data_IF_610049166336
#
_entry.id   IF_610049166336
#
_cell.length_a   1.000
_cell.length_b   1.000
_cell.length_c   1.000
_cell.angle_alpha   90.00
_cell.angle_beta   90.00
_cell.angle_gamma   90.00
#
_symmetry.space_group_name_H-M   'P 1'
#
loop_
_entity.id
_entity.type
_entity.pdbx_description
1 polymer ?
#
# COMPACT_ATOMS: atom_id res chain seq x y z
N UNK A 1 7.46 16.39 21.67
CA UNK A 1 6.44 15.11 21.80
C UNK A 1 5.93 14.50 22.91
N UNK A 2 5.25 14.95 23.30
CA UNK A 2 4.28 14.52 24.64
C UNK A 2 3.86 13.06 24.48
N UNK A 3 3.04 12.50 24.15
CA UNK A 3 3.41 11.10 24.15
C UNK A 3 4.54 10.22 24.97
N UNK A 4 5.66 10.44 24.54
CA UNK A 4 7.20 9.73 24.80
C UNK A 4 7.69 10.26 26.18
N UNK A 5 7.52 11.67 26.51
CA UNK A 5 7.85 12.46 27.81
C UNK A 5 9.49 11.67 27.82
N UNK A 6 9.91 11.05 28.83
CA UNK A 6 11.57 10.58 29.05
C UNK A 6 11.74 8.94 28.85
N UNK A 7 10.73 8.57 28.34
CA UNK A 7 10.68 6.97 27.81
C UNK A 7 10.94 7.16 26.27
N UNK A 8 11.96 6.44 25.59
CA UNK A 8 11.96 5.42 24.24
C UNK A 8 10.78 5.05 23.66
N UNK A 9 10.77 5.26 22.65
CA UNK A 9 9.49 4.69 22.06
C UNK A 9 9.85 3.22 21.39
N UNK A 10 10.93 2.70 21.92
CA UNK A 10 10.68 1.35 21.84
C UNK A 10 10.50 0.73 23.42
N UNK A 11 10.59 0.99 23.96
CA UNK A 11 10.58 0.85 25.88
C UNK A 11 8.44 0.91 26.01
N UNK A 12 7.75 1.29 25.56
CA UNK A 12 6.85 1.73 25.80
C UNK A 12 5.94 0.38 25.74
N UNK A 13 4.71 0.11 26.96
CA UNK A 13 4.00 -1.43 26.51
C UNK A 13 2.91 -1.24 25.22
N UNK A 14 2.67 -2.36 24.49
CA UNK A 14 1.49 -2.82 23.63
C UNK A 14 0.49 -2.12 23.77
N UNK A 15 0.09 -1.87 25.30
CA UNK A 15 -0.79 -2.74 26.10
C UNK A 15 -1.52 -0.62 26.49
N UNK A 16 -0.81 0.58 25.85
CA UNK A 16 -1.21 1.81 26.32
C UNK A 16 -2.55 1.87 25.68
N UNK A 17 -3.00 2.83 26.76
CA UNK A 17 -4.17 3.29 26.19
C UNK A 17 -3.93 5.00 25.72
N UNK A 18 -2.58 5.58 26.18
CA UNK A 18 -2.28 6.92 25.42
C UNK A 18 -2.22 7.02 24.52
N UNK A 19 -2.52 8.18 23.16
CA UNK A 19 -2.22 8.71 22.30
C UNK A 19 -3.60 8.46 21.38
N UNK A 20 -3.43 8.45 19.96
CA UNK A 20 -4.42 8.23 18.98
C UNK A 20 -4.92 6.87 18.49
N UNK A 21 -5.77 6.21 18.12
CA UNK A 21 -5.94 4.85 17.19
C UNK A 21 -4.65 4.49 16.27
N UNK A 22 -4.21 5.45 15.77
CA UNK A 22 -3.36 5.63 14.87
C UNK A 22 -1.58 5.33 15.46
N UNK A 23 -1.38 5.90 16.39
CA UNK A 23 -0.56 6.15 17.56
C UNK A 23 -0.31 4.51 18.08
N UNK A 24 -1.42 3.97 18.68
CA UNK A 24 -1.49 2.80 19.13
C UNK A 24 -1.35 1.72 17.81
N UNK A 25 -2.00 1.78 17.04
CA UNK A 25 -1.14 1.19 15.55
C UNK A 25 0.30 1.05 15.53
N UNK A 26 0.80 2.22 15.59
CA UNK A 26 1.75 2.11 15.47
C UNK A 26 3.11 1.62 16.44
N UNK A 27 2.60 1.56 17.83
CA UNK A 27 3.19 0.59 18.90
C UNK A 27 3.14 -0.63 17.90
N UNK A 28 2.16 -1.01 17.96
CA UNK A 28 2.02 -2.70 17.61
C UNK A 28 3.33 -3.29 16.37
N UNK A 29 3.55 -2.48 15.26
CA UNK A 29 4.44 -2.35 14.40
C UNK A 29 6.23 -2.32 14.93
N UNK A 30 6.15 -1.54 16.11
CA UNK A 30 7.41 -0.82 16.84
C UNK A 30 8.63 -2.64 16.88
N UNK A 31 7.83 -3.81 17.34
CA UNK A 31 9.00 -5.06 17.09
C UNK A 31 9.11 -5.64 15.71
N UNK A 32 8.62 -5.27 14.43
CA UNK A 32 8.96 -5.37 12.65
C UNK A 32 9.83 -4.13 12.53
N UNK A 33 9.26 -3.40 13.42
CA UNK A 33 10.42 -2.14 12.79
C UNK A 33 11.86 -1.70 13.81
N UNK A 34 12.08 -2.02 14.77
CA UNK A 34 13.30 -2.72 15.17
C UNK A 34 14.12 -3.54 14.57
N UNK A 35 13.91 -4.90 13.88
CA UNK A 35 14.77 -5.10 12.74
C UNK A 35 15.25 -4.58 11.61
N UNK A 36 14.60 -3.57 11.69
CA UNK A 36 14.71 -2.05 10.23
C UNK A 36 15.79 -1.08 10.66
N UNK A 37 16.24 -1.21 11.98
CA UNK A 37 16.82 0.03 12.10
C UNK A 37 18.18 -0.48 13.30
N UNK A 38 19.25 0.29 12.91
CA UNK A 38 20.80 0.25 13.69
C UNK A 38 21.09 1.73 13.77
N UNK A 39 21.73 1.93 14.54
CA UNK A 39 22.94 3.04 14.77
C UNK A 39 24.41 2.54 14.73
N UNK A 40 24.68 3.44 14.28
CA UNK A 40 25.98 4.13 13.87
C UNK A 40 26.83 4.72 14.74
N UNK A 41 27.44 4.07 15.98
CA UNK A 41 28.27 4.75 17.02
C UNK A 41 29.21 5.68 16.60
N UNK A 42 28.84 7.08 16.62
CA UNK A 42 29.75 8.29 16.77
C UNK A 42 30.43 9.38 17.42
N UNK A 43 29.48 10.06 18.12
CA UNK A 43 29.48 10.38 19.88
C UNK A 43 28.95 10.06 20.54
N UNK A 44 27.85 8.87 20.45
CA UNK A 44 27.31 8.40 21.53
C UNK A 44 25.60 9.22 21.93
N UNK A 45 26.09 10.47 21.78
CA UNK A 45 24.89 11.67 22.45
C UNK A 45 23.50 11.05 22.36
N UNK A 46 23.42 10.46 21.10
CA UNK A 46 21.20 10.40 21.23
C UNK A 46 21.40 8.98 20.97
N UNK A 47 22.38 7.69 21.39
CA UNK A 47 22.07 6.53 21.16
C UNK A 47 21.40 6.01 22.27
N UNK A 48 20.51 5.34 22.83
CA UNK A 48 20.16 4.81 24.28
C UNK A 48 21.27 3.40 23.86
N UNK A 49 21.88 3.98 25.23
CA UNK A 49 22.55 2.19 25.47
C UNK A 49 21.56 0.88 25.38
N UNK A 50 20.74 1.40 26.32
CA UNK A 50 19.51 0.38 25.91
C UNK A 50 18.61 -0.47 24.87
N UNK A 51 18.41 0.19 24.23
CA UNK A 51 16.45 0.60 23.19
C UNK A 51 17.44 0.75 21.84
N UNK A 52 18.82 1.23 21.58
CA UNK A 52 18.51 1.39 19.91
C UNK A 52 19.95 0.15 19.78
N UNK A 53 19.95 -0.70 18.77
CA UNK A 53 21.12 -1.47 18.11
C UNK A 53 21.93 -0.90 17.22
N UNK A 54 23.17 -0.56 18.67
CA UNK A 54 24.25 -0.06 18.04
C UNK A 54 25.47 -1.30 18.15
N UNK A 55 25.26 -2.20 18.74
CA UNK A 55 26.26 -3.13 18.86
C UNK A 55 25.85 -4.71 18.11
N UNK A 56 26.97 -5.69 17.95
CA UNK A 56 26.65 -6.77 17.07
C UNK A 56 26.05 -7.61 17.83
N UNK A 57 25.51 -7.54 19.29
CA UNK A 57 24.63 -8.43 20.18
C UNK A 57 23.63 -7.84 19.90
N UNK A 58 23.30 -6.68 19.38
CA UNK A 58 21.96 -6.07 19.07
C UNK A 58 21.70 -5.44 20.44
N UNK A 59 19.99 -5.34 20.86
CA UNK A 59 19.70 -4.36 21.37
C UNK A 59 19.58 -4.99 22.95
N UNK A 60 20.52 -4.06 23.42
CA UNK A 60 21.32 -4.56 24.97
C UNK A 60 19.75 -5.11 26.08
N UNK A 61 18.95 -4.52 26.01
CA UNK A 61 17.75 -4.92 26.84
C UNK A 61 17.17 -6.12 26.17
N UNK A 62 17.01 -5.99 24.76
CA UNK A 62 16.25 -7.71 24.43
C UNK A 62 17.31 -8.69 24.66
N UNK A 63 18.68 -8.77 25.08
CA UNK A 63 19.37 -9.12 25.57
C UNK A 63 19.39 -9.92 26.89
N UNK A 64 19.46 -8.92 27.78
CA UNK A 64 19.24 -8.75 29.68
C UNK A 64 18.07 -8.78 30.19
N UNK A 65 17.58 -8.30 29.33
CA UNK A 65 16.50 -7.61 30.13
C UNK A 65 15.78 -6.54 30.94
N UNK A 66 15.42 -6.41 31.79
CA UNK A 66 15.46 -5.26 33.04
C UNK A 66 16.23 -5.43 33.65
N UNK A 67 16.98 -6.67 34.29
CA UNK A 67 17.71 -6.88 35.61
C UNK A 67 19.24 -6.20 35.13
N UNK A 68 19.45 -6.11 33.53
CA UNK A 68 20.82 -6.30 32.89
C UNK A 68 21.10 -4.65 33.57
N UNK A 69 20.00 -3.72 33.85
CA UNK A 69 19.89 -2.23 33.84
C UNK A 69 20.50 -2.20 35.57
N UNK A 70 20.69 -2.89 36.61
CA UNK A 70 21.08 -3.58 37.57
C UNK A 70 22.31 -4.23 37.66
N UNK A 71 22.01 -4.97 37.04
CA UNK A 71 23.87 -5.72 36.95
C UNK A 71 24.82 -5.07 36.31
N UNK A 72 24.37 -4.41 35.52
CA UNK A 72 25.65 -3.33 34.88
C UNK A 72 25.63 -2.32 35.48
N UNK A 73 24.79 -1.81 36.22
CA UNK A 73 24.83 -0.16 37.20
C UNK A 73 24.84 0.60 36.03
N UNK A 74 23.66 0.51 34.65
CA UNK A 74 23.39 1.60 33.56
C UNK A 74 22.23 2.01 34.02
N UNK A 75 22.33 3.36 34.28
CA UNK A 75 20.56 3.26 34.22
C UNK A 75 19.75 3.05 32.84
N UNK A 76 18.62 2.71 32.79
CA UNK A 76 17.54 2.54 31.99
C UNK A 76 17.63 3.67 30.62
N UNK A 77 17.76 4.80 30.93
CA UNK A 77 17.58 6.04 30.05
C UNK A 77 19.33 6.47 29.94
N UNK A 78 19.98 6.26 30.10
CA UNK A 78 21.79 6.61 29.87
C UNK A 78 22.00 6.15 28.22
N UNK A 79 22.80 7.42 27.89
CA UNK A 79 23.24 7.21 26.36
C UNK A 79 24.49 6.12 26.75
N UNK A 80 24.87 5.82 25.08
CA UNK A 80 26.28 5.44 25.11
C UNK A 80 27.04 6.20 25.60
N UNK A 81 27.23 7.36 24.97
CA UNK A 81 27.90 8.60 25.66
C UNK A 81 28.40 8.66 27.28
N UNK A 82 26.82 8.88 27.68
CA UNK A 82 26.83 8.64 29.24
C UNK A 82 27.36 7.44 29.66
N UNK A 83 27.51 6.32 29.20
CA UNK A 83 28.01 4.94 30.17
C UNK A 83 29.55 4.76 29.58
N UNK A 84 30.04 5.43 28.88
CA UNK A 84 31.74 5.72 28.71
C UNK A 84 32.20 6.43 30.13
N UNK A 85 31.50 7.94 30.00
CA UNK A 85 31.96 8.99 30.57
C UNK A 85 31.80 8.40 32.59
N UNK A 86 30.44 8.23 32.26
CA UNK A 86 30.42 7.96 33.96
C UNK A 86 30.59 6.63 34.81
N UNK A 87 30.75 4.98 34.20
CA UNK A 87 31.44 4.56 34.66
C UNK A 87 32.58 3.72 33.97
N UNK A 88 33.17 3.19 35.08
CA UNK A 88 34.33 2.34 35.02
C UNK A 88 33.86 0.46 34.48
N UNK A 89 34.65 0.32 33.74
CA UNK A 89 34.87 -1.11 33.27
C UNK A 89 34.65 -2.23 34.46
N UNK A 90 33.86 -3.16 34.82
CA UNK A 90 33.55 -4.25 35.69
C UNK A 90 33.84 -5.75 35.21
N UNK A 91 34.28 -6.51 36.16
CA UNK A 91 34.54 -7.78 35.56
C UNK A 91 33.72 -8.62 36.16
N UNK A 92 32.56 -9.32 35.05
CA UNK A 92 31.09 -10.17 35.83
C UNK A 92 31.71 -11.49 35.83
N UNK A 93 31.46 -12.02 36.73
CA UNK A 93 30.98 -13.51 36.44
C UNK A 93 30.20 -14.11 35.88
N UNK A 94 29.08 -13.32 34.92
CA UNK A 94 28.72 -13.68 33.60
C UNK A 94 29.06 -13.47 32.44
N UNK A 95 29.31 -14.33 31.91
CA UNK A 95 30.33 -14.08 30.67
C UNK A 95 29.18 -13.14 29.82
N UNK A 96 27.79 -13.00 29.67
CA UNK A 96 27.54 -12.01 28.44
C UNK A 96 27.54 -10.87 29.11
N UNK A 97 27.86 -10.64 30.00
CA UNK A 97 28.12 -9.07 30.59
C UNK A 97 29.56 -8.30 30.38
N UNK A 98 30.30 -9.41 30.67
CA UNK A 98 31.73 -9.04 29.71
C UNK A 98 31.56 -9.02 28.47
N UNK A 99 30.84 -9.32 27.78
CA UNK A 99 31.00 -9.10 26.07
C UNK A 99 30.37 -7.68 25.90
N UNK A 100 29.21 -7.37 26.76
CA UNK A 100 28.50 -5.84 26.92
C UNK A 100 30.05 -4.82 27.23
N UNK A 101 31.17 -5.31 28.12
CA UNK A 101 31.69 -4.55 28.62
C UNK A 101 33.00 -4.30 27.16
N UNK A 102 33.08 -5.29 26.80
CA UNK A 102 33.76 -5.34 25.39
C UNK A 102 33.25 -4.56 24.11
N UNK A 103 31.87 -4.71 23.81
CA UNK A 103 30.89 -3.88 23.21
C UNK A 103 31.32 -2.62 23.17
N UNK A 104 31.28 -2.00 24.75
CA UNK A 104 30.75 -0.73 25.10
C UNK A 104 32.86 -0.36 24.72
N UNK A 105 33.18 -0.82 25.21
CA UNK A 105 34.76 -0.25 25.14
C UNK A 105 35.56 -0.35 23.84
N UNK A 106 35.17 -1.57 22.55
CA UNK A 106 35.32 -0.87 21.50
C UNK A 106 34.90 0.39 20.73
N UNK A 107 33.50 1.17 20.68
CA UNK A 107 32.85 1.60 20.50
C UNK A 107 33.49 2.84 21.28
N UNK A 108 33.80 2.89 22.33
CA UNK A 108 34.32 3.59 23.01
C UNK A 108 35.95 4.33 22.03
N UNK A 109 36.73 3.47 21.58
CA UNK A 109 37.89 3.66 21.03
C UNK A 109 37.91 4.14 19.96
N UNK A 110 36.72 4.17 19.00
CA UNK A 110 36.01 4.78 17.51
C UNK A 110 35.77 5.76 18.21
N UNK A 111 35.24 6.23 18.82
CA UNK A 111 34.23 7.75 19.12
C UNK A 111 34.96 8.87 18.50
N UNK A 112 34.29 9.88 18.14
CA UNK A 112 34.92 11.10 17.71
C UNK A 112 33.34 12.33 17.76
N UNK A 113 33.80 13.31 17.57
CA UNK A 113 33.01 14.65 17.49
C UNK A 113 31.27 14.59 16.47
N UNK A 114 31.29 13.47 15.32
CA UNK A 114 30.21 13.58 14.75
C UNK A 114 29.13 12.86 15.05
N UNK A 115 27.47 13.47 14.66
CA UNK A 115 26.53 12.63 14.85
C UNK A 115 26.28 11.38 14.72
N UNK A 116 25.91 10.60 15.77
CA UNK A 116 25.18 9.39 15.25
C UNK A 116 24.79 9.37 14.40
N UNK A 117 24.57 8.12 13.40
CA UNK A 117 23.58 7.47 12.31
C UNK A 117 22.94 6.40 12.40
N UNK A 118 21.82 6.68 12.13
CA UNK A 118 20.67 5.79 11.96
C UNK A 118 21.21 5.31 10.56
N UNK A 119 20.71 4.00 10.52
CA UNK A 119 20.90 3.15 9.41
C UNK A 119 19.39 2.29 9.85
N UNK A 120 19.21 2.45 8.29
CA UNK A 120 17.98 1.71 7.68
C UNK A 120 18.49 -0.15 6.89
N UNK A 121 17.55 -0.89 7.05
CA UNK A 121 17.56 -2.01 6.61
C UNK A 121 17.33 -1.78 4.95
N UNK A 122 18.13 -2.01 4.05
CA UNK A 122 17.82 -1.63 2.79
C UNK A 122 17.93 -2.74 2.04
N UNK A 123 17.92 -3.19 0.73
CA UNK A 123 17.84 -3.90 -0.22
C UNK A 123 19.28 -5.32 0.23
N UNK A 124 19.16 -6.55 -0.05
CA UNK A 124 19.78 -7.41 0.63
C UNK A 124 20.20 -7.57 1.76
N UNK A 125 19.82 -7.04 2.88
CA UNK A 125 20.01 -6.50 4.37
C UNK A 125 21.10 -5.63 4.55
N UNK A 126 21.74 -4.88 3.39
CA UNK A 126 22.62 -3.89 3.48
C UNK A 126 21.93 -2.75 4.02
N UNK A 127 22.66 -2.20 5.54
CA UNK A 127 22.01 -0.79 6.52
C UNK A 127 22.45 0.40 5.63
N UNK A 128 21.79 1.53 5.36
CA UNK A 128 21.86 2.49 4.77
C UNK A 128 21.71 3.73 5.05
N UNK A 129 22.10 4.89 5.73
CA UNK A 129 21.53 6.27 6.29
C UNK A 129 20.23 6.73 5.50
N UNK A 130 19.72 6.33 4.50
CA UNK A 130 18.94 6.43 3.94
C UNK A 130 17.20 5.84 3.98
N UNK A 131 16.39 5.74 4.67
CA UNK A 131 15.14 5.10 4.40
C UNK A 131 14.52 4.93 3.12
N UNK A 132 14.00 3.41 2.72
CA UNK A 132 13.79 2.96 1.53
C UNK A 132 12.64 2.65 1.42
N UNK A 133 11.43 3.12 1.29
CA UNK A 133 10.06 2.74 1.25
C UNK A 133 9.93 1.04 0.34
N UNK A 134 10.84 1.32 -0.61
CA UNK A 134 11.05 0.36 -1.62
C UNK A 134 11.44 -0.70 -0.96
N UNK A 135 12.64 -0.86 -0.25
CA UNK A 135 13.05 -1.98 0.25
C UNK A 135 12.49 -2.59 1.77
N UNK A 136 12.03 -1.58 2.40
CA UNK A 136 11.43 -2.03 3.33
C UNK A 136 10.14 -3.17 2.83
N UNK A 137 8.96 -2.42 2.07
CA UNK A 137 8.26 -2.79 1.48
C UNK A 137 8.65 -4.32 1.37
N UNK A 138 9.89 -4.72 0.20
CA UNK A 138 10.23 -6.15 -0.20
C UNK A 138 10.70 -6.75 0.94
N UNK A 139 10.73 -6.45 2.43
CA UNK A 139 11.15 -7.74 3.03
C UNK A 139 10.03 -7.75 4.13
N UNK A 140 8.81 -6.87 4.07
CA UNK A 140 7.90 -7.30 4.73
C UNK A 140 6.97 -7.85 4.37
N UNK A 141 6.77 -7.61 2.83
CA UNK A 141 5.71 -8.23 1.86
C UNK A 141 6.10 -9.53 1.50
N UNK A 142 5.15 -10.70 1.27
CA UNK A 142 4.94 -11.87 0.61
C UNK A 142 5.25 -11.68 -0.90
N UNK A 143 6.31 -11.71 -1.46
CA UNK A 143 6.38 -12.55 -2.95
C UNK A 143 5.45 -13.60 -3.45
N UNK A 144 4.40 -12.98 -4.30
CA UNK A 144 3.27 -13.78 -4.97
C UNK A 144 3.71 -14.00 -6.47
N UNK A 145 3.37 -14.75 -7.38
CA UNK A 145 3.91 -14.91 -8.84
C UNK A 145 2.81 -13.32 -9.60
N UNK A 146 3.71 -13.04 -10.65
CA UNK A 146 3.06 -11.94 -11.17
C UNK A 146 1.90 -12.22 -11.93
N UNK A 147 0.77 -11.89 -11.70
CA UNK A 147 -0.74 -11.77 -12.41
C UNK A 147 -0.27 -11.51 -13.30
N UNK A 148 -0.98 -12.04 -14.54
CA UNK A 148 -0.98 -11.37 -16.21
C UNK A 148 -1.80 -10.21 -16.32
N UNK A 149 -2.77 -9.95 -15.91
CA UNK A 149 -4.19 -8.88 -15.87
C UNK A 149 -3.57 -7.42 -14.88
N UNK A 150 -2.39 -7.71 -14.27
CA UNK A 150 -1.84 -6.84 -13.51
C UNK A 150 -1.54 -5.11 -13.97
N UNK A 151 -1.11 -5.26 -15.48
CA UNK A 151 -0.88 -4.44 -15.76
C UNK A 151 -1.97 -3.25 -16.86
N UNK A 152 -2.99 -4.29 -16.62
CA UNK A 152 -4.60 -3.67 -17.37
C UNK A 152 -5.36 -2.80 -16.18
N UNK A 153 -4.89 -3.57 -14.38
CA UNK A 153 -5.32 -3.07 -13.57
C UNK A 153 -5.01 -1.48 -12.87
N UNK A 154 -3.55 -1.95 -12.81
CA UNK A 154 -2.53 -0.65 -12.77
C UNK A 154 -1.87 -0.36 -13.65
N UNK A 155 -2.16 0.89 -14.03
CA UNK A 155 -1.20 1.59 -14.87
C UNK A 155 -0.64 3.57 -14.97
N UNK A 156 -0.16 4.02 -14.84
CA UNK A 156 0.01 5.46 -14.90
C UNK A 156 -1.09 6.09 -15.34
N UNK A 157 -1.54 7.66 -13.85
CA UNK A 157 -2.81 7.96 -14.37
C UNK A 157 -4.02 7.49 -14.38
N UNK A 158 -3.85 6.14 -13.98
CA UNK A 158 -5.20 5.60 -13.49
C UNK A 158 -5.90 6.06 -12.15
N UNK A 159 -7.27 6.44 -12.04
CA UNK A 159 -7.90 6.51 -10.65
C UNK A 159 -7.86 5.60 -10.00
N UNK A 160 -7.03 5.76 -8.82
CA UNK A 160 -6.95 4.51 -7.51
C UNK A 160 -8.46 3.73 -7.26
N UNK A 161 -9.31 4.53 -6.77
CA UNK A 161 -10.79 4.17 -7.05
C UNK A 161 -11.08 3.07 -7.54
N UNK A 162 -10.47 3.59 -9.04
CA UNK A 162 -11.67 2.64 -10.28
C UNK A 162 -10.29 1.57 -10.43
N UNK A 163 -9.43 1.21 -10.21
CA UNK A 163 -8.37 0.05 -10.16
C UNK A 163 -8.32 -0.94 -9.00
N UNK A 164 -9.33 0.12 -7.94
CA UNK A 164 -9.78 -1.38 -6.44
C UNK A 164 -10.63 -1.80 -7.21
N UNK A 165 -11.67 -0.97 -7.61
CA UNK A 165 -13.03 -1.81 -8.17
C UNK A 165 -12.85 -2.74 -9.00
N UNK A 166 -12.12 -2.27 -9.84
CA UNK A 166 -11.62 -3.51 -11.16
C UNK A 166 -10.78 -4.71 -10.64
N UNK A 167 -10.13 -4.48 -9.57
CA UNK A 167 -9.40 -5.22 -9.13
C UNK A 167 -10.52 -6.71 -8.16
N UNK A 168 -10.89 -5.52 -7.53
CA UNK A 168 -12.17 -6.73 -6.74
C UNK A 168 -13.00 -7.43 -7.97
N UNK A 169 -13.84 -6.66 -8.73
CA UNK A 169 -13.81 -7.35 -10.07
C UNK A 169 -13.26 -8.42 -10.69
N UNK A 170 -11.94 -8.14 -10.96
CA UNK A 170 -11.10 -9.47 -11.56
C UNK A 170 -10.63 -10.38 -10.80
N UNK A 171 -11.36 -10.21 -9.36
CA UNK A 171 -10.86 -11.63 -8.08
C UNK A 171 -12.43 -11.96 -7.71
N UNK A 172 -13.23 -11.86 -8.43
CA UNK A 172 -14.72 -12.05 -8.28
C UNK A 172 -15.66 -11.48 -6.54
N UNK A 173 -14.64 -10.56 -6.05
CA UNK A 173 -15.11 -10.49 -4.68
C UNK A 173 -15.93 -9.07 -4.74
N UNK A 174 -16.12 -8.88 -5.43
CA UNK A 174 -17.87 -7.83 -5.75
C UNK A 174 -18.88 -8.27 -4.80
N UNK A 175 -19.97 -7.63 -4.26
CA UNK A 175 -21.00 -8.47 -4.04
C UNK A 175 -22.24 -8.61 -4.64
N UNK A 176 -21.69 -9.51 -5.77
CA UNK A 176 -22.68 -9.59 -6.64
C UNK A 176 -24.25 -10.69 -6.07
N UNK A 177 -24.88 -10.62 -7.09
CA UNK A 177 -26.32 -11.34 -6.43
C UNK A 177 -26.12 -12.94 -6.43
N UNK A 178 -25.26 -13.55 -7.37
CA UNK A 178 -24.65 -15.18 -7.19
C UNK A 178 -23.56 -15.16 -5.99
N UNK A 179 -23.42 -14.06 -5.69
CA UNK A 179 -22.72 -14.72 -4.08
C UNK A 179 -23.33 -14.40 -2.93
N UNK A 180 -24.12 -13.35 -3.32
CA UNK A 180 -24.96 -12.90 -2.17
C UNK A 180 -25.72 -14.00 -1.47
N UNK A 181 -26.40 -15.01 -2.45
CA UNK A 181 -27.31 -16.20 -2.53
C UNK A 181 -26.19 -17.49 -1.56
N UNK A 182 -24.87 -17.21 -1.79
CA UNK A 182 -24.14 -18.19 -1.18
C UNK A 182 -23.92 -17.97 0.28
N UNK A 183 -24.32 -16.45 0.83
CA UNK A 183 -24.19 -16.02 2.09
C UNK A 183 -25.52 -15.75 2.70
N UNK A 184 -26.62 -15.61 1.92
CA UNK A 184 -27.69 -16.04 2.29
C UNK A 184 -28.91 -16.47 1.66
N UNK A 185 -29.34 -17.25 1.40
CA UNK A 185 -30.44 -17.91 0.49
C UNK A 185 -31.78 -17.30 0.44
N UNK A 186 -32.23 -16.79 1.30
CA UNK A 186 -33.40 -15.73 1.61
C UNK A 186 -32.87 -14.16 0.30
N UNK A 187 -31.82 -14.08 -0.22
CA UNK A 187 -31.26 -13.13 -0.66
C UNK A 187 -31.83 -12.79 -2.37
N UNK A 188 -32.43 -11.87 -2.62
CA UNK A 188 -32.44 -11.69 -4.00
C UNK A 188 -31.15 -11.26 -4.50
N UNK A 189 -31.02 -12.41 -5.69
CA UNK A 189 -30.01 -12.55 -6.53
C UNK A 189 -30.55 -12.32 -7.74
N UNK A 190 -31.36 -11.76 -7.89
CA UNK A 190 -31.76 -11.30 -9.33
C UNK A 190 -31.06 -9.98 -9.62
N UNK A 191 -30.67 -9.91 -10.95
CA UNK A 191 -29.83 -8.06 -11.38
C UNK A 191 -31.37 -7.32 -11.65
N UNK A 192 -30.47 -6.15 -10.62
CA UNK A 192 -31.47 -5.02 -10.30
C UNK A 192 -31.48 -3.82 -11.47
N UNK A 193 -30.35 -4.26 -12.41
CA UNK A 193 -30.70 -3.50 -13.32
C UNK A 193 -31.08 -3.93 -14.76
N UNK A 194 -31.29 -5.13 -15.02
CA UNK A 194 -32.44 -5.75 -16.12
C UNK A 194 -33.52 -6.77 -14.92
N UNK A 195 -33.21 -6.89 -14.29
CA UNK A 195 -34.75 -7.91 -13.66
C UNK A 195 -34.82 -8.91 -14.41
N UNK A 196 -33.83 -9.34 -14.82
CA UNK A 196 -34.20 -11.01 -16.01
C UNK A 196 -32.82 -11.89 -15.47
N UNK A 197 -31.67 -11.74 -15.20
CA UNK A 197 -31.31 -12.79 -14.70
C UNK A 197 -30.73 -12.66 -13.57
N UNK A 198 -30.04 -13.59 -12.93
CA UNK A 198 -29.22 -13.94 -12.10
C UNK A 198 -27.79 -13.05 -12.38
N UNK A 199 -27.70 -12.35 -11.11
CA UNK A 199 -26.21 -10.73 -11.17
C UNK A 199 -25.26 -12.01 -10.99
N UNK A 200 -24.18 -12.13 -11.97
CA UNK A 200 -22.93 -12.26 -11.67
C UNK A 200 -22.16 -11.48 -11.99
N UNK A 201 -20.66 -11.45 -11.93
CA UNK A 201 -19.92 -10.59 -12.46
C UNK A 201 -20.15 -10.17 -14.40
N UNK A 202 -19.60 -11.53 -15.15
CA UNK A 202 -19.29 -11.26 -16.22
C UNK A 202 -21.07 -10.79 -16.94
N UNK A 203 -22.89 -11.25 -16.28
CA UNK A 203 -23.81 -10.62 -16.59
C UNK A 203 -23.73 -9.02 -16.28
N UNK A 204 -23.64 -8.78 -15.03
CA UNK A 204 -23.41 -7.78 -14.14
C UNK A 204 -22.88 -6.71 -15.01
N UNK A 205 -21.49 -6.72 -15.63
CA UNK A 205 -20.61 -5.69 -16.27
C UNK A 205 -20.96 -6.22 -18.03
N UNK A 206 -21.63 -6.87 -18.61
CA UNK A 206 -21.15 -7.36 -20.18
C UNK A 206 -22.42 -8.05 -20.75
N UNK A 207 -22.69 -8.89 -20.15
CA UNK A 207 -24.32 -9.73 -20.53
C UNK A 207 -25.73 -9.04 -20.38
N UNK A 208 -25.82 -7.96 -19.72
CA UNK A 208 -26.88 -7.31 -18.80
C UNK A 208 -27.22 -6.66 -19.94
N UNK A 209 -28.72 -6.69 -20.70
CA UNK A 209 -28.80 -5.68 -21.52
C UNK A 209 -28.60 -4.06 -21.37
N UNK A 210 -28.80 -3.63 -20.24
CA UNK A 210 -28.57 -2.31 -19.67
C UNK A 210 -27.28 -2.30 -19.78
N UNK A 211 -26.23 -2.70 -19.22
CA UNK A 211 -25.34 -2.62 -19.03
C UNK A 211 -24.08 -2.73 -20.21
N UNK A 212 -24.56 -3.82 -21.51
CA UNK A 212 -24.19 -3.68 -22.66
C UNK A 212 -24.41 -2.55 -23.70
N UNK A 213 -25.08 -2.13 -23.37
CA UNK A 213 -25.80 -0.83 -24.01
C UNK A 213 -24.86 0.25 -23.67
N UNK A 214 -24.72 0.63 -22.25
CA UNK A 214 -23.33 1.72 -21.51
C UNK A 214 -22.33 1.27 -22.46
N UNK A 215 -21.74 -0.03 -22.30
CA UNK A 215 -20.52 -0.59 -22.77
C UNK A 215 -20.51 -0.55 -24.21
N UNK A 216 -21.46 -1.00 -24.96
CA UNK A 216 -21.16 -0.68 -26.16
C UNK A 216 -20.87 0.92 -26.84
N UNK A 217 -22.00 1.53 -25.88
CA UNK A 217 -21.51 2.87 -26.33
C UNK A 217 -20.55 3.64 -25.97
N UNK A 218 -19.82 3.20 -25.30
CA UNK A 218 -18.31 3.54 -25.01
C UNK A 218 -17.50 2.96 -25.55
N UNK A 219 -17.21 1.36 -25.87
CA UNK A 219 -16.01 1.15 -25.82
C UNK A 219 -16.39 0.56 -27.27
N UNK A 220 -16.99 0.63 -28.24
CA UNK A 220 -17.18 -0.11 -29.38
C UNK A 220 -16.05 0.48 -30.74
N UNK A 221 -16.29 1.90 -30.40
CA UNK A 221 -14.99 2.53 -31.37
C UNK A 221 -13.88 2.51 -30.94
N UNK A 222 -13.74 2.66 -29.62
CA UNK A 222 -12.10 1.95 -28.87
C UNK A 222 -11.41 0.74 -29.61
N UNK A 223 -12.21 -0.09 -29.69
CA UNK A 223 -11.70 -1.70 -29.93
C UNK A 223 -12.17 -2.14 -31.17
N UNK A 224 -13.05 -1.38 -31.76
CA UNK A 224 -13.70 -1.75 -33.04
C UNK A 224 -13.50 -3.31 -33.69
N UNK A 225 -12.97 -3.77 -34.30
CA UNK A 225 -12.95 -5.15 -35.14
C UNK A 225 -12.62 -5.97 -33.52
N UNK A 226 -12.34 -5.36 -32.49
CA UNK A 226 -11.86 -6.50 -31.63
C UNK A 226 -12.90 -5.89 -30.57
N UNK A 227 -14.27 -5.68 -30.59
CA UNK A 227 -15.22 -5.53 -30.03
C UNK A 227 -15.89 -6.42 -28.93
N UNK A 228 -15.70 -6.54 -27.81
CA UNK A 228 -16.45 -7.80 -27.15
C UNK A 228 -17.18 -7.31 -25.87
N UNK A 229 -18.14 -8.44 -26.07
CA UNK A 229 -18.86 -8.59 -24.61
C UNK A 229 -18.54 -9.13 -23.23
N UNK A 230 -17.42 -10.38 -23.68
CA UNK A 230 -16.86 -11.28 -23.18
C UNK A 230 -15.74 -11.02 -22.07
N UNK A 231 -15.77 -10.99 -20.53
CA UNK A 231 -15.43 -10.55 -19.95
C UNK A 231 -13.40 -10.58 -19.93
N UNK A 232 -13.48 -12.14 -20.14
CA UNK A 232 -12.22 -12.85 -20.22
C UNK A 232 -11.45 -12.00 -21.79
N UNK A 233 -11.90 -11.83 -22.82
CA UNK A 233 -11.77 -11.29 -23.89
C UNK A 233 -11.04 -9.76 -23.49
N UNK A 234 -12.20 -9.13 -23.30
CA UNK A 234 -11.96 -8.03 -22.77
C UNK A 234 -10.42 -7.57 -21.84
N UNK A 235 -10.54 -8.19 -20.81
CA UNK A 235 -9.55 -8.58 -19.50
C UNK A 235 -7.97 -8.37 -20.40
N UNK A 236 -7.71 -9.75 -21.68
CA UNK A 236 -6.95 -9.95 -21.92
C UNK A 236 -6.40 -8.70 -23.25
N UNK A 237 -7.42 -8.02 -23.71
CA UNK A 237 -7.29 -6.99 -24.66
C UNK A 237 -6.53 -5.76 -23.77
N UNK A 238 -7.23 -5.56 -23.17
CA UNK A 238 -6.63 -4.69 -21.71
C UNK A 238 -5.23 -4.62 -21.21
N UNK A 239 -4.83 -6.17 -21.42
CA UNK A 239 -3.52 -6.46 -20.70
C UNK A 239 -2.48 -6.39 -21.70
N UNK A 240 -3.02 -7.03 -23.20
CA UNK A 240 -2.31 -6.96 -23.97
C UNK A 240 -1.20 -5.74 -24.97
N UNK A 241 -0.62 -6.10 -25.82
CA UNK A 241 0.19 -4.78 -26.36
C UNK A 241 -0.43 -4.37 -27.11
N UNK A 242 -0.20 -2.65 -27.23
CA UNK A 242 -1.06 -1.56 -27.53
C UNK A 242 0.26 -1.10 -28.29
N UNK A 243 0.07 -0.83 -29.42
CA UNK A 243 0.82 -0.19 -30.54
C UNK A 243 1.30 1.43 -30.17
N UNK A 244 0.13 2.37 -29.80
CA UNK A 244 -0.19 3.16 -29.41
C UNK A 244 -0.41 3.40 -27.61
N UNK A 245 0.21 4.43 -26.93
CA UNK A 245 0.21 4.50 -25.69
C UNK A 245 -1.24 4.91 -24.85
N UNK A 246 -1.23 6.12 -25.94
CA UNK A 246 -2.58 6.73 -25.18
C UNK A 246 -4.10 5.95 -25.87
N UNK A 247 -4.16 4.96 -27.14
CA UNK A 247 -5.32 3.94 -27.38
C UNK A 247 -4.68 2.87 -26.09
N UNK A 248 -3.82 2.62 -25.88
CA UNK A 248 -4.31 1.80 -24.58
C UNK A 248 -4.51 1.96 -22.99
N UNK A 249 -3.97 3.13 -22.58
CA UNK A 249 -4.12 4.31 -21.87
C UNK A 249 -6.15 4.18 -21.76
N UNK A 250 -6.30 5.06 -22.73
CA UNK A 250 -7.89 4.90 -23.24
C UNK A 250 -8.84 3.47 -23.11
N UNK A 251 -8.59 2.81 -23.73
CA UNK A 251 -9.12 1.42 -23.31
C UNK A 251 -8.84 1.08 -21.49
N UNK A 252 -7.94 0.64 -21.17
CA UNK A 252 -7.88 0.92 -19.74
C UNK A 252 -8.72 1.29 -19.08
N UNK A 253 -8.59 2.70 -19.40
CA UNK A 253 -9.47 3.80 -18.79
C UNK A 253 -10.75 3.97 -18.60
N UNK A 254 -11.56 3.90 -20.05
CA UNK A 254 -12.54 3.38 -20.91
C UNK A 254 -13.46 2.15 -19.47
N UNK A 255 -12.26 1.02 -19.57
CA UNK A 255 -12.90 -0.34 -18.62
C UNK A 255 -13.27 0.33 -17.57
N UNK A 256 -12.36 0.88 -16.81
CA UNK A 256 -12.51 0.72 -15.55
C UNK A 256 -13.40 2.06 -14.55
N UNK A 257 -13.61 3.10 -15.97
CA UNK A 257 -14.66 4.05 -15.56
C UNK A 257 -15.93 3.20 -15.52
N UNK A 258 -16.28 2.52 -16.99
CA UNK A 258 -17.31 1.73 -17.21
C UNK A 258 -17.80 0.59 -16.31
N UNK A 259 -16.84 -0.04 -15.69
CA UNK A 259 -17.13 -0.94 -14.22
C UNK A 259 -17.32 -0.07 -13.33
N UNK A 260 -16.38 0.72 -12.90
CA UNK A 260 -17.01 1.88 -11.73
C UNK A 260 -18.26 2.36 -11.44
N UNK A 261 -18.78 2.67 -12.58
CA UNK A 261 -19.86 3.39 -12.99
C UNK A 261 -21.14 2.80 -12.71
N UNK A 262 -21.02 1.24 -13.62
CA UNK A 262 -21.99 0.06 -13.42
C UNK A 262 -22.12 -0.40 -12.18
N UNK A 263 -20.75 -0.98 -11.47
CA UNK A 263 -21.17 -0.94 -10.02
C UNK A 263 -21.59 -0.14 -9.10
N UNK A 264 -21.39 1.44 -9.30
CA UNK A 264 -22.01 2.12 -8.61
C UNK A 264 -23.78 2.74 -8.63
N UNK A 265 -24.15 2.07 -9.87
CA UNK A 265 -25.30 2.62 -10.31
C UNK A 265 -26.23 1.43 -9.98
N UNK A 266 -25.45 -0.01 -9.54
CA UNK A 266 -26.40 -0.86 -9.33
C UNK A 266 -26.71 -1.31 -7.51
N UNK A 267 -26.00 -0.21 -6.77
CA UNK A 267 -25.62 -0.08 -5.63
C UNK A 267 -26.40 0.94 -5.56
N UNK A 268 -26.48 1.85 -5.77
CA UNK A 268 -27.69 3.18 -6.26
C UNK A 268 -28.63 2.17 -5.62
N UNK A 269 -29.21 1.57 -6.98
CA UNK A 269 -30.22 1.11 -7.41
C UNK A 269 -30.86 0.20 -5.84
N UNK A 270 -30.07 -0.43 -5.35
CA UNK A 270 -30.41 -1.56 -4.00
C UNK A 270 -30.15 -1.14 -3.27
N UNK A 271 -29.81 0.28 -2.93
CA UNK A 271 -30.39 1.45 -1.94
C UNK A 271 -31.29 1.89 -1.78
N UNK A 272 -32.32 1.68 -3.13
CA UNK A 272 -33.59 2.73 -2.87
C UNK A 272 -33.41 3.81 -4.07
N UNK A 273 -32.09 4.19 -4.23
CA UNK A 273 -32.18 5.12 -5.12
C UNK A 273 -32.42 5.47 -6.68
N UNK A 274 -32.86 6.32 -7.02
CA UNK A 274 -33.62 6.62 -8.63
C UNK A 274 -33.09 6.02 -9.47
N UNK A 275 -33.14 5.00 -10.42
CA UNK A 275 -32.47 4.89 -11.80
C UNK A 275 -32.01 5.66 -12.76
N UNK A 276 -30.63 5.95 -12.98
CA UNK A 276 -30.26 6.60 -14.39
C UNK A 276 -30.23 5.62 -15.64
N UNK A 277 -30.66 6.22 -16.87
CA UNK A 277 -30.51 6.02 -17.88
C UNK A 277 -29.43 5.55 -18.42
N UNK A 278 -29.69 4.79 -19.30
CA UNK A 278 -28.09 3.92 -19.55
C UNK A 278 -27.27 5.21 -20.47
N UNK A 279 -27.97 6.19 -21.15
CA UNK A 279 -27.74 7.71 -22.14
C UNK A 279 -27.08 8.57 -20.97
N UNK A 280 -27.87 8.63 -19.65
CA UNK A 280 -27.44 9.63 -18.45
C UNK A 280 -25.75 9.13 -18.07
N UNK A 281 -25.50 7.61 -18.03
CA UNK A 281 -24.81 7.27 -17.11
C UNK A 281 -23.65 7.22 -18.62
N UNK A 282 -23.38 6.54 -20.01
CA UNK A 282 -22.14 7.39 -20.99
C UNK A 282 -21.80 8.22 -20.96
N UNK A 283 -23.08 9.48 -21.05
CA UNK A 283 -22.48 11.14 -20.63
C UNK A 283 -21.69 10.89 -19.71
N UNK A 284 -22.11 10.51 -18.18
CA UNK A 284 -21.06 10.52 -17.67
C UNK A 284 -19.71 10.28 -17.42
N UNK A 285 -19.75 8.79 -18.12
CA UNK A 285 -18.47 8.16 -18.52
C UNK A 285 -17.79 9.25 -19.28
N UNK A 286 -17.90 9.46 -20.73
CA UNK A 286 -18.05 10.27 -21.34
C UNK A 286 -16.86 11.70 -21.07
N UNK A 287 -17.79 12.06 -19.46
CA UNK A 287 -17.10 13.56 -18.97
C UNK A 287 -16.33 13.08 -17.98
N UNK A 288 -15.97 11.96 -17.26
CA UNK A 288 -14.93 11.56 -16.97
C UNK A 288 -13.68 11.04 -17.60
N UNK A 289 -13.66 10.76 -18.46
CA UNK A 289 -12.56 10.40 -19.67
C UNK A 289 -12.00 11.74 -19.63
N UNK A 290 -12.78 12.98 -20.34
CA UNK A 290 -12.16 13.85 -20.69
C UNK A 290 -11.56 14.54 -19.37
N UNK A 291 -12.25 14.64 -18.80
CA UNK A 291 -11.40 15.50 -17.51
C UNK A 291 -10.23 14.46 -17.17
N UNK A 292 -10.25 13.17 -16.93
CA UNK A 292 -8.91 12.66 -17.07
C UNK A 292 -8.00 13.25 -18.03
N UNK A 293 -7.99 13.39 -19.36
CA UNK A 293 -6.98 13.98 -19.61
C UNK A 293 -6.72 15.38 -19.77
N UNK A 294 -7.52 16.21 -19.32
CA UNK A 294 -7.45 17.15 -19.17
C UNK A 294 -6.73 17.32 -17.90
N UNK A 295 -6.77 16.47 -16.80
CA UNK A 295 -5.96 16.26 -15.49
C UNK A 295 -4.32 15.78 -15.73
N UNK A 296 -4.42 15.11 -16.81
CA UNK A 296 -3.17 14.40 -17.12
C UNK A 296 -2.51 15.56 -18.25
N UNK A 297 -3.07 16.59 -18.65
CA UNK A 297 -2.19 17.65 -19.65
C UNK A 297 -2.02 18.62 -18.80
N UNK A 298 -2.82 19.20 -17.65
CA UNK A 298 -2.16 19.88 -16.23
C UNK A 298 -1.24 19.34 -15.49
N UNK A 299 -0.86 18.22 -15.56
CA UNK A 299 0.68 17.50 -14.43
C UNK A 299 1.42 17.48 -15.32
N UNK A 300 1.31 18.12 -17.04
CA UNK A 300 2.18 18.41 -17.75
C UNK A 300 2.71 17.19 -18.70
N UNK A 301 1.73 15.90 -18.48
CA UNK A 301 2.48 14.45 -18.98
C UNK A 301 2.17 14.53 -20.56
N UNK A 302 3.31 15.32 -21.54
CA UNK A 302 2.85 15.56 -22.90
C UNK A 302 2.82 14.54 -23.77
N UNK A 303 2.71 13.02 -23.54
CA UNK A 303 2.89 12.38 -24.55
C UNK A 303 1.41 11.84 -24.36
N UNK A 304 0.23 12.42 -23.48
CA UNK A 304 -1.17 11.86 -23.96
C UNK A 304 -1.56 13.18 -24.74
N UNK A 305 -1.26 13.86 -25.31
CA UNK A 305 -1.24 15.47 -25.15
C UNK A 305 -2.43 15.34 -26.40
N UNK A 306 -2.58 14.12 -27.65
CA UNK A 306 -3.48 13.89 -28.30
C UNK A 306 -4.96 13.23 -27.87
N UNK A 307 -5.02 13.18 -26.54
CA UNK A 307 -5.53 11.82 -25.93
C UNK A 307 -6.71 12.48 -26.07
N UNK A 308 -7.12 13.88 -26.12
CA UNK A 308 -8.66 14.61 -26.03
C UNK A 308 -9.22 14.69 -27.64
N UNK A 309 -8.17 14.38 -28.74
CA UNK A 309 -8.97 14.24 -30.17
C UNK A 309 -8.90 13.07 -30.12
N UNK A 310 -8.13 11.91 -30.18
CA UNK A 310 -8.54 10.34 -29.90
C UNK A 310 -9.70 9.84 -29.37
N UNK A 311 -10.01 10.56 -28.02
CA UNK A 311 -10.99 10.21 -27.42
C UNK A 311 -12.20 10.97 -28.10
N UNK A 312 -12.31 12.39 -29.22
CA UNK A 312 -13.52 12.35 -29.85
C UNK A 312 -13.44 11.84 -30.71
N UNK A 313 -12.58 11.75 -31.79
CA UNK A 313 -12.55 10.50 -32.98
C UNK A 313 -13.42 9.17 -32.49
N UNK A 314 -13.39 8.40 -31.51
CA UNK A 314 -13.58 7.86 -31.06
C UNK A 314 -15.78 7.82 -30.59
N UNK A 315 -15.95 9.24 -30.57
CA UNK A 315 -17.32 9.64 -30.65
C UNK A 315 -18.59 9.90 -31.75
N UNK A 316 -17.19 10.33 -33.17
CA UNK A 316 -18.15 10.12 -34.67
C UNK A 316 -18.17 9.16 -35.15
#
# INVERSE_FOLDING_TARGET
MYLLKRDNFWSLKETTSLGSWMWRKLIKFRALAKSFCKVEIQNGQNTSFWFDDWSRMGRMMDVLGNRGCVDMGISRHMSVAEAWDRRRRRRHRTGVLNLMEEALDSTRQTRNSAQDVVLWRGKDDVYKPSFSTKDTWNHIRTTATTVTWHNGVWFPHATPKFSFCVWLAVHNRLSTGDRMLQWNNGALGTCVLCNNAIESRDHLFFSCVFCSEVWSAVAKNIFKANYSTDWHTILNLICGKWQNRTESFTARYAFQTVVSVIWRERNKRRHGESPNSASRLTNWIDKQIRNRFSAIRLIGDRRYDKGLQAWFDTRN
#
